data_IF_571913242079
#
_entry.id   IF_571913242079
#
_cell.length_a   1.000
_cell.length_b   1.000
_cell.length_c   1.000
_cell.angle_alpha   90.00
_cell.angle_beta   90.00
_cell.angle_gamma   90.00
#
_symmetry.space_group_name_H-M   'P 1'
#
loop_
_entity.id
_entity.type
_entity.pdbx_description
1 polymer ?
#
# COMPACT_ATOMS: atom_id res chain seq x y z
N UNK A 1 34.77 26.19 43.51
CA UNK A 1 35.47 25.25 42.30
C UNK A 1 34.59 25.16 41.01
N UNK A 2 34.57 26.28 40.12
CA UNK A 2 33.25 26.28 39.40
C UNK A 2 33.47 25.14 37.77
N UNK A 3 33.79 24.03 37.76
CA UNK A 3 33.51 23.10 36.37
C UNK A 3 32.68 24.25 35.07
N UNK A 4 33.27 24.01 34.17
CA UNK A 4 32.98 25.25 33.42
C UNK A 4 32.16 24.10 32.13
N UNK A 5 31.11 24.49 32.32
CA UNK A 5 30.05 24.19 31.18
C UNK A 5 30.54 23.66 29.87
N UNK A 6 30.69 22.40 29.70
CA UNK A 6 30.99 21.75 28.55
C UNK A 6 29.85 22.73 26.98
N UNK A 7 30.83 23.30 26.00
CA UNK A 7 29.65 23.28 25.07
C UNK A 7 29.22 22.63 24.02
N UNK A 8 27.34 22.64 24.59
CA UNK A 8 26.76 21.66 23.15
C UNK A 8 27.37 21.76 22.07
N UNK A 9 27.60 21.14 21.45
CA UNK A 9 27.88 20.54 19.88
C UNK A 9 27.22 21.00 19.39
N UNK A 10 27.61 22.08 18.30
CA UNK A 10 27.28 23.17 17.95
C UNK A 10 26.57 22.65 16.32
N UNK A 11 25.30 22.20 15.97
CA UNK A 11 24.94 21.36 15.32
C UNK A 11 25.34 22.36 14.18
N UNK A 12 25.84 21.28 13.05
CA UNK A 12 26.25 21.70 11.37
C UNK A 12 24.79 22.03 10.58
N UNK A 13 25.30 23.57 10.07
CA UNK A 13 24.70 23.96 9.43
C UNK A 13 23.91 23.62 8.22
N UNK A 14 24.93 22.40 7.49
CA UNK A 14 23.94 21.05 6.61
C UNK A 14 23.37 20.44 7.24
N UNK A 15 23.72 20.08 8.24
CA UNK A 15 22.31 19.18 9.04
C UNK A 15 21.10 20.30 9.02
N UNK A 16 21.35 20.93 9.26
CA UNK A 16 19.98 21.78 9.61
C UNK A 16 19.05 22.36 8.43
N UNK A 17 20.14 22.46 7.37
CA UNK A 17 19.25 22.89 6.36
C UNK A 17 18.94 21.88 5.57
N UNK A 18 19.35 20.00 5.36
CA UNK A 18 18.68 19.06 5.59
C UNK A 18 17.95 18.72 6.16
N UNK A 19 17.56 19.66 7.45
CA UNK A 19 16.28 18.91 7.91
C UNK A 19 15.22 19.69 7.97
N UNK A 20 15.57 20.70 7.28
CA UNK A 20 14.82 22.16 6.46
C UNK A 20 13.80 21.64 5.68
N UNK A 21 14.62 20.95 4.58
CA UNK A 21 14.47 20.51 3.90
C UNK A 21 13.78 19.46 3.78
N UNK A 22 13.35 18.37 4.26
CA UNK A 22 13.05 17.25 4.86
C UNK A 22 12.08 17.58 5.58
N UNK A 23 11.48 18.87 6.79
CA UNK A 23 10.67 19.14 6.70
C UNK A 23 9.74 19.71 5.99
N UNK A 24 9.72 20.52 4.87
CA UNK A 24 9.65 21.00 3.60
C UNK A 24 8.44 19.72 2.75
N UNK A 25 9.33 19.05 2.44
CA UNK A 25 8.70 17.93 2.22
C UNK A 25 8.04 16.93 2.49
N UNK A 26 7.90 16.87 4.06
CA UNK A 26 7.16 16.18 4.96
C UNK A 26 5.49 17.38 4.90
N UNK A 27 6.01 18.49 5.34
CA UNK A 27 4.63 19.26 5.23
C UNK A 27 3.57 19.63 3.68
N UNK A 28 3.96 18.90 2.63
CA UNK A 28 4.12 19.46 1.25
C UNK A 28 3.38 17.87 0.79
N UNK A 29 3.40 16.57 1.87
CA UNK A 29 2.71 15.46 1.43
C UNK A 29 1.60 15.90 2.60
N UNK A 30 1.14 16.91 3.16
CA UNK A 30 0.16 16.65 4.45
C UNK A 30 0.57 15.98 5.47
N UNK A 31 2.13 16.12 5.87
CA UNK A 31 2.35 15.64 7.61
C UNK A 31 2.21 16.77 8.44
N UNK A 32 1.62 16.26 9.87
CA UNK A 32 1.02 17.42 10.62
C UNK A 32 2.05 18.14 11.04
N UNK A 33 2.26 18.79 12.01
CA UNK A 33 3.34 19.47 12.35
C UNK A 33 4.01 18.13 13.48
N UNK A 34 3.23 17.66 14.33
CA UNK A 34 3.78 16.28 15.16
C UNK A 34 4.61 15.54 14.48
N UNK A 35 3.96 15.20 13.42
CA UNK A 35 5.09 14.22 12.54
C UNK A 35 6.50 14.46 12.24
N UNK A 36 6.01 15.82 11.71
CA UNK A 36 7.38 17.07 11.19
C UNK A 36 8.60 16.40 12.28
N UNK A 37 8.06 17.31 14.00
CA UNK A 37 8.84 17.08 15.29
C UNK A 37 9.55 15.85 15.42
N UNK A 38 8.46 14.47 14.95
CA UNK A 38 9.29 13.59 15.64
C UNK A 38 10.25 12.93 14.03
N UNK A 39 10.26 13.56 13.31
CA UNK A 39 11.55 13.04 11.82
C UNK A 39 12.64 13.96 11.89
N UNK A 40 12.52 15.36 12.22
CA UNK A 40 13.52 16.31 11.66
C UNK A 40 13.75 16.63 13.30
N UNK A 41 14.88 17.44 13.10
CA UNK A 41 15.71 17.66 14.74
C UNK A 41 15.28 19.29 14.50
N UNK A 42 14.42 19.66 14.33
CA UNK A 42 14.40 21.70 13.73
C UNK A 42 13.01 21.86 15.55
N UNK A 43 13.41 23.07 15.52
CA UNK A 43 12.79 23.83 16.84
C UNK A 43 11.34 23.43 16.43
N UNK A 44 10.59 23.10 17.78
CA UNK A 44 8.78 23.51 17.32
C UNK A 44 8.35 24.49 16.98
N UNK A 45 8.98 26.15 17.00
CA UNK A 45 8.34 27.07 16.82
C UNK A 45 9.01 27.49 15.24
N UNK A 46 9.90 26.45 14.99
CA UNK A 46 10.31 26.78 13.37
C UNK A 46 9.76 25.50 12.32
N UNK A 47 8.97 24.60 12.80
CA UNK A 47 8.42 23.30 12.38
C UNK A 47 7.35 24.23 12.26
N UNK A 48 6.29 24.67 12.98
CA UNK A 48 5.05 25.54 12.73
C UNK A 48 5.03 26.58 11.86
N UNK A 49 6.15 27.77 11.83
CA UNK A 49 6.93 28.86 10.99
C UNK A 49 6.42 28.17 10.09
N UNK A 50 7.23 27.39 9.56
CA UNK A 50 7.58 26.54 8.09
C UNK A 50 6.08 26.41 7.51
N UNK A 51 5.51 25.47 8.65
CA UNK A 51 3.85 24.87 8.21
C UNK A 51 3.12 26.24 8.16
N UNK A 52 2.99 27.15 8.91
CA UNK A 52 2.24 28.15 8.32
C UNK A 52 2.80 28.93 6.80
N UNK A 53 4.03 29.35 6.80
CA UNK A 53 4.44 29.25 5.58
C UNK A 53 3.95 28.70 4.30
N UNK A 54 3.95 27.85 4.37
CA UNK A 54 4.05 26.25 2.88
C UNK A 54 2.20 26.43 3.17
N UNK A 55 1.41 26.20 4.05
CA UNK A 55 0.08 25.78 3.87
C UNK A 55 -0.79 27.18 3.90
N UNK A 56 -0.37 28.14 4.69
CA UNK A 56 -1.31 29.58 4.23
C UNK A 56 -2.07 29.31 5.82
N UNK A 57 -1.99 28.00 6.32
CA UNK A 57 -3.17 28.10 7.16
C UNK A 57 -2.41 27.37 8.79
N UNK A 58 -3.24 27.54 9.76
CA UNK A 58 -3.05 26.93 10.92
C UNK A 58 -3.57 25.01 11.52
N UNK A 59 -2.59 24.49 11.66
CA UNK A 59 -2.45 22.89 11.47
C UNK A 59 -3.66 22.31 12.44
N UNK A 60 -4.09 21.17 11.94
CA UNK A 60 -4.98 20.78 12.41
C UNK A 60 -5.37 20.62 13.74
N UNK A 61 -6.14 20.98 14.65
CA UNK A 61 -6.46 20.86 16.35
C UNK A 61 -6.74 19.19 16.28
N UNK A 62 -6.26 18.67 17.65
CA UNK A 62 -6.36 17.30 17.59
C UNK A 62 -5.21 16.25 17.61
N UNK A 63 -5.40 15.42 18.42
CA UNK A 63 -3.90 14.40 18.74
C UNK A 63 -4.35 13.39 17.05
N UNK A 64 -2.96 13.00 17.08
CA UNK A 64 -2.70 11.36 15.99
C UNK A 64 -4.16 10.31 16.22
N UNK A 65 -4.33 9.97 14.93
CA UNK A 65 -4.93 9.13 15.00
C UNK A 65 -4.20 7.95 16.00
N UNK A 66 -5.10 7.51 17.12
CA UNK A 66 -5.00 6.18 17.91
C UNK A 66 -5.05 4.86 17.97
N UNK A 67 -6.62 4.62 17.06
CA UNK A 67 -6.77 3.28 16.84
C UNK A 67 -6.01 2.48 16.09
N UNK A 68 -5.87 1.23 15.71
CA UNK A 68 -5.15 0.33 14.72
C UNK A 68 -6.61 0.35 14.01
N UNK A 69 -7.46 -0.39 14.65
CA UNK A 69 -8.73 -0.49 13.88
C UNK A 69 -9.39 -0.39 12.80
N UNK A 70 -8.91 1.39 12.64
CA UNK A 70 -9.51 1.32 11.14
C UNK A 70 -8.76 0.99 9.98
N UNK A 71 -7.57 0.57 10.46
CA UNK A 71 -6.73 0.06 8.96
C UNK A 71 -6.76 -1.67 8.64
N UNK A 72 -7.67 -2.21 9.64
CA UNK A 72 -8.05 -3.53 9.34
C UNK A 72 -9.71 -3.47 8.87
N UNK A 73 -10.20 -2.13 8.51
CA UNK A 73 -12.02 -1.66 7.93
C UNK A 73 -11.48 -2.36 6.18
N UNK A 74 -12.29 -2.73 5.17
CA UNK A 74 -12.15 -2.88 4.10
C UNK A 74 -11.91 -2.11 3.07
N UNK A 75 -12.28 -0.75 2.55
CA UNK A 75 -11.38 -0.18 1.88
C UNK A 75 -10.22 0.44 2.45
N UNK A 76 -10.19 0.99 3.72
CA UNK A 76 -8.64 1.53 4.04
C UNK A 76 -7.59 0.27 4.11
N UNK A 77 -8.15 -0.72 4.71
CA UNK A 77 -7.24 -2.32 4.51
C UNK A 77 -6.73 -1.98 3.44
N UNK A 78 -7.37 -2.08 2.07
CA UNK A 78 -6.84 -2.67 0.59
C UNK A 78 -5.61 -1.13 0.66
N UNK A 79 -5.96 -0.08 0.55
CA UNK A 79 -4.87 0.70 1.15
C UNK A 79 -3.69 1.10 1.72
N UNK A 80 -4.00 0.71 3.27
CA UNK A 80 -3.11 0.47 3.90
C UNK A 80 -2.13 -0.66 3.70
N UNK A 81 -2.50 -1.84 3.52
CA UNK A 81 -1.80 -2.97 2.66
C UNK A 81 -1.04 -2.87 1.61
N UNK A 82 -1.48 -1.83 0.85
CA UNK A 82 -0.92 -1.63 -0.32
C UNK A 82 0.16 -0.57 -0.01
N UNK A 83 0.10 0.19 0.64
CA UNK A 83 1.00 1.57 1.48
C UNK A 83 2.10 0.43 2.10
N UNK A 84 1.96 -0.73 3.13
CA UNK A 84 3.07 -0.97 3.92
C UNK A 84 3.46 -2.30 3.08
N UNK A 85 3.05 -2.84 1.81
CA UNK A 85 3.92 -3.76 1.01
C UNK A 85 4.78 -2.83 -0.10
N UNK A 86 4.27 -1.67 -0.63
CA UNK A 86 5.25 -0.62 -0.91
C UNK A 86 6.26 -0.09 -0.10
N UNK A 87 6.18 0.06 1.55
CA UNK A 87 7.15 0.45 2.66
C UNK A 87 8.19 -1.04 2.42
N UNK A 88 7.65 -1.82 2.71
CA UNK A 88 8.49 -3.12 2.86
C UNK A 88 9.57 -2.99 1.27
N UNK A 89 8.94 -2.93 0.44
CA UNK A 89 10.10 -3.11 -0.75
C UNK A 89 10.87 -1.65 -0.72
N UNK A 90 10.87 -0.52 -0.14
CA UNK A 90 11.63 0.48 -0.09
C UNK A 90 12.82 0.06 0.31
N UNK A 91 12.28 -0.49 2.16
CA UNK A 91 13.01 -0.74 2.81
C UNK A 91 14.10 -1.67 2.72
N UNK A 92 13.34 -2.88 2.29
CA UNK A 92 14.54 -4.22 1.65
C UNK A 92 14.90 -4.25 0.79
N UNK A 93 14.44 -3.94 -0.47
CA UNK A 93 15.18 -3.69 -1.94
C UNK A 93 15.50 -2.22 -2.65
N UNK A 94 14.89 -0.95 -1.91
CA UNK A 94 16.03 0.42 -2.10
C UNK A 94 16.84 0.57 -1.08
N UNK A 95 16.79 0.13 -0.08
CA UNK A 95 17.63 0.42 0.86
C UNK A 95 17.30 1.85 1.92
N UNK A 96 16.25 2.48 1.99
CA UNK A 96 15.75 3.37 2.25
C UNK A 96 15.60 3.78 3.91
N UNK A 97 16.03 4.43 4.60
CA UNK A 97 16.04 4.12 6.07
C UNK A 97 15.08 5.14 6.37
N UNK A 98 14.23 4.92 7.87
CA UNK A 98 12.97 5.47 8.62
C UNK A 98 12.53 6.59 7.56
N UNK A 99 12.36 7.65 8.01
CA UNK A 99 11.34 9.03 6.75
C UNK A 99 11.46 8.79 5.49
N UNK A 100 12.31 8.33 5.17
CA UNK A 100 12.72 8.97 3.60
C UNK A 100 12.11 7.48 2.64
N UNK A 101 11.63 5.88 3.67
CA UNK A 101 11.25 5.09 2.98
C UNK A 101 9.46 5.44 3.13
N UNK A 102 8.85 6.59 4.01
CA UNK A 102 7.99 6.22 4.58
C UNK A 102 6.91 7.58 3.28
N UNK A 103 8.48 8.50 2.60
CA UNK A 103 8.45 9.57 2.37
C UNK A 103 7.78 9.24 0.74
N UNK A 104 8.32 8.36 0.55
CA UNK A 104 8.69 7.56 -1.47
C UNK A 104 7.43 6.57 -1.60
N UNK A 105 7.35 6.15 -0.30
CA UNK A 105 6.23 5.24 -0.30
C UNK A 105 5.07 5.89 -0.96
N UNK A 106 4.72 6.97 -0.05
CA UNK A 106 3.63 7.96 -0.05
C UNK A 106 3.49 8.22 -1.55
N UNK A 107 4.49 9.08 -1.99
CA UNK A 107 4.53 9.47 -3.54
C UNK A 107 4.03 8.48 -4.59
N UNK A 108 4.65 7.03 -4.26
CA UNK A 108 3.90 5.78 -5.06
C UNK A 108 2.87 5.92 -4.92
N UNK A 109 2.30 5.61 -3.76
CA UNK A 109 0.76 5.79 -3.48
C UNK A 109 -0.08 6.99 -4.03
N UNK A 110 0.06 8.08 -3.34
CA UNK A 110 -0.76 8.86 -4.24
C UNK A 110 -0.87 9.81 -5.91
N UNK A 111 0.57 9.09 -6.31
CA UNK A 111 0.69 8.95 -7.94
C UNK A 111 -0.52 7.81 -8.17
N UNK A 112 -0.25 6.89 -7.50
CA UNK A 112 -0.84 5.33 -8.62
C UNK A 112 -2.52 6.11 -7.75
N UNK A 113 -2.82 6.58 -6.37
CA UNK A 113 -4.03 7.13 -6.37
C UNK A 113 -4.86 7.97 -7.94
N UNK A 114 -3.59 8.82 -8.40
CA UNK A 114 -4.17 10.20 -8.93
C UNK A 114 -4.36 9.23 -10.47
N UNK A 115 -3.57 8.48 -10.54
CA UNK A 115 -3.25 8.07 -12.45
C UNK A 115 -4.77 7.10 -12.59
N UNK A 116 -5.02 6.37 -11.58
CA UNK A 116 -6.32 5.61 -11.18
C UNK A 116 -7.51 6.35 -11.03
N UNK A 117 -7.42 7.20 -10.57
CA UNK A 117 -8.92 8.19 -10.42
C UNK A 117 -9.77 7.54 -8.98
N UNK A 118 -8.88 7.48 -8.07
CA UNK A 118 -9.36 6.75 -6.95
C UNK A 118 -8.94 7.65 -6.10
N UNK A 119 -9.75 7.69 -4.66
CA UNK A 119 -9.81 8.61 -3.84
C UNK A 119 -8.60 8.44 -2.58
N UNK A 120 -7.54 8.94 -2.64
CA UNK A 120 -6.85 9.39 -1.34
C UNK A 120 -7.33 8.82 -0.05
N UNK A 121 -8.13 7.16 0.63
CA UNK A 121 -8.17 7.22 1.73
C UNK A 121 -7.33 7.51 2.99
N UNK A 122 -5.75 6.89 2.99
CA UNK A 122 -5.40 7.40 3.76
C UNK A 122 -4.07 8.51 3.24
N UNK A 123 -4.53 9.58 4.59
CA UNK A 123 -3.16 10.83 4.50
C UNK A 123 -1.70 10.31 4.92
N UNK A 124 -0.87 10.99 4.18
CA UNK A 124 0.78 10.97 4.92
C UNK A 124 0.65 10.85 5.96
N UNK A 125 0.07 11.23 7.14
CA UNK A 125 -0.14 11.69 8.57
C UNK A 125 -0.27 9.95 9.35
N UNK A 126 -1.62 9.41 8.28
CA UNK A 126 -2.38 8.46 8.51
C UNK A 126 -1.36 7.27 8.09
N UNK A 127 -0.83 7.28 7.68
CA UNK A 127 0.49 6.13 6.62
C UNK A 127 1.60 5.93 7.77
N UNK A 128 2.18 7.20 7.92
CA UNK A 128 3.42 7.45 9.65
C UNK A 128 2.68 6.30 10.61
N UNK A 129 1.55 7.02 10.73
CA UNK A 129 1.13 5.78 11.96
C UNK A 129 1.01 4.79 12.07
N UNK A 130 0.25 4.62 10.79
CA UNK A 130 0.35 2.73 10.18
C UNK A 130 1.40 1.98 10.39
N UNK A 131 3.07 2.54 9.79
CA UNK A 131 3.94 1.86 9.99
C UNK A 131 4.75 2.02 11.37
N UNK A 132 3.94 2.97 12.10
CA UNK A 132 4.53 3.03 13.59
C UNK A 132 3.76 2.19 14.40
N UNK A 133 2.13 1.30 13.90
CA UNK A 133 1.61 0.27 14.91
C UNK A 133 2.08 -0.86 14.32
N UNK A 134 2.66 -0.63 12.81
CA UNK A 134 3.23 -1.79 12.28
C UNK A 134 5.02 -2.42 12.99
N UNK A 135 5.39 -1.39 13.09
CA UNK A 135 6.97 -1.63 14.13
C UNK A 135 6.52 -1.80 15.70
N UNK A 136 5.52 -1.47 16.18
CA UNK A 136 5.38 -1.57 17.55
C UNK A 136 4.61 -2.79 17.69
N UNK A 137 4.76 -3.74 17.13
CA UNK A 137 4.11 -5.19 17.38
C UNK A 137 2.72 -4.92 17.42
N UNK A 138 1.47 -3.58 17.06
CA UNK A 138 -0.20 -3.67 17.22
C UNK A 138 -0.75 -4.40 15.80
N UNK A 139 -0.20 -4.19 14.63
CA UNK A 139 -0.26 -4.49 13.40
C UNK A 139 0.67 -5.35 12.38
N UNK A 140 0.69 -6.44 11.56
CA UNK A 140 1.20 -7.40 10.88
C UNK A 140 0.23 -7.22 9.13
N UNK A 141 1.51 -7.91 8.36
CA UNK A 141 1.07 -8.19 7.14
C UNK A 141 0.64 -10.12 6.99
N UNK A 142 -0.67 -9.92 6.94
CA UNK A 142 -1.28 -11.62 6.64
C UNK A 142 -1.19 -11.82 5.49
N UNK A 143 -1.05 -13.01 4.75
CA UNK A 143 -1.24 -13.49 3.21
C UNK A 143 -2.78 -13.87 3.31
N UNK A 144 -3.26 -13.56 2.37
CA UNK A 144 -4.74 -13.96 1.78
C UNK A 144 -5.02 -15.40 1.08
N UNK A 145 -5.74 -16.39 1.92
CA UNK A 145 -5.55 -17.44 0.99
C UNK A 145 -6.84 -17.81 0.05
N UNK A 146 -7.14 -16.85 -0.54
CA UNK A 146 -7.85 -16.79 -1.66
C UNK A 146 -7.69 -16.18 -2.90
N UNK A 147 -6.44 -14.81 -2.56
CA UNK A 147 -5.64 -14.02 -3.64
C UNK A 147 -4.20 -14.33 -3.47
N UNK A 148 -4.25 -14.46 -2.36
CA UNK A 148 -2.71 -14.78 -1.95
C UNK A 148 -1.99 -13.54 -1.76
N UNK A 149 -3.02 -12.44 -1.25
CA UNK A 149 -2.39 -11.05 -1.49
C UNK A 149 -2.18 -10.29 0.11
N UNK A 150 -1.08 -9.72 0.66
CA UNK A 150 -0.73 -9.49 1.79
C UNK A 150 -1.44 -8.31 2.23
N UNK A 151 -2.27 -8.49 3.61
CA UNK A 151 -2.71 -7.27 4.15
C UNK A 151 -2.63 -7.05 5.54
N UNK A 152 -2.76 -6.25 5.83
CA UNK A 152 -2.90 -5.32 7.12
C UNK A 152 -3.95 -6.25 7.83
N UNK A 153 -3.82 -6.71 9.32
CA UNK A 153 -4.38 -7.44 10.12
C UNK A 153 -3.63 -7.33 11.75
N UNK A 154 -4.39 -7.32 12.59
CA UNK A 154 -3.96 -7.28 13.85
C UNK A 154 -2.47 -8.18 14.04
N UNK A 155 -2.22 -8.13 14.66
CA UNK A 155 -0.58 -8.90 15.14
C UNK A 155 -0.66 -10.15 15.63
N UNK A 156 -2.08 -10.40 16.40
CA UNK A 156 -2.34 -12.25 16.73
C UNK A 156 -3.29 -12.44 15.97
N UNK A 157 -3.85 -11.74 15.05
CA UNK A 157 -4.65 -12.58 13.65
C UNK A 157 -4.05 -14.29 13.42
N UNK A 158 -5.30 -15.09 13.28
CA UNK A 158 -4.72 -16.50 12.67
C UNK A 158 -4.14 -16.53 11.60
N UNK A 159 -3.24 -16.65 10.95
CA UNK A 159 -2.58 -16.30 9.39
C UNK A 159 -3.03 -17.45 8.90
N UNK A 160 -3.49 -18.96 9.56
CA UNK A 160 -3.50 -19.92 8.47
C UNK A 160 -5.16 -19.78 7.76
N UNK A 161 -6.32 -19.07 8.08
CA UNK A 161 -7.11 -19.23 7.77
C UNK A 161 -7.73 -17.69 7.67
N UNK A 162 -6.45 -17.28 7.23
CA UNK A 162 -6.97 -15.07 6.43
C UNK A 162 -7.55 -15.58 5.62
N UNK A 163 -9.08 -14.66 5.21
CA UNK A 163 -9.16 -14.13 4.04
C UNK A 163 -9.57 -13.00 3.97
N UNK A 164 -8.92 -12.27 2.75
CA UNK A 164 -9.07 -10.58 2.86
C UNK A 164 -10.53 -10.12 2.66
N UNK A 165 -11.06 -8.94 3.43
CA UNK A 165 -12.07 -8.22 3.06
C UNK A 165 -12.75 -8.37 1.77
N UNK A 166 -11.62 -8.19 0.53
CA UNK A 166 -11.63 -7.86 -0.64
C UNK A 166 -12.42 -9.47 -1.50
N UNK A 167 -11.70 -10.34 -1.12
CA UNK A 167 -12.27 -11.76 -1.26
C UNK A 167 -13.71 -12.03 -0.86
N UNK A 168 -13.76 -11.82 0.52
CA UNK A 168 -14.87 -11.97 1.65
C UNK A 168 -15.24 -10.06 2.07
N UNK A 169 -15.90 -9.62 1.08
CA UNK A 169 -16.89 -8.36 1.36
C UNK A 169 -18.11 -8.57 2.66
N UNK A 170 -17.28 -7.61 3.57
CA UNK A 170 -18.85 -7.60 4.31
C UNK A 170 -19.86 -7.32 4.29
N UNK A 171 -21.15 -7.86 4.84
CA UNK A 171 -22.55 -7.98 4.28
C UNK A 171 -23.38 -6.71 3.73
N UNK A 172 -23.20 -5.71 4.46
CA UNK A 172 -23.30 -4.11 4.31
C UNK A 172 -22.84 -3.80 2.39
N UNK A 173 -22.05 -4.47 2.00
CA UNK A 173 -21.25 -4.21 0.70
C UNK A 173 -21.81 -5.08 -0.23
N UNK A 174 -22.64 -6.51 0.14
CA UNK A 174 -23.28 -7.55 -0.78
C UNK A 174 -24.72 -6.94 -1.11
N UNK A 175 -24.82 -5.77 -0.56
CA UNK A 175 -26.68 -5.52 -0.29
C UNK A 175 -26.60 -4.36 -1.59
N UNK A 176 -26.53 -4.83 -2.74
CA UNK A 176 -25.99 -3.74 -3.83
C UNK A 176 -26.26 -4.49 -5.46
N UNK A 177 -26.66 -6.03 -5.68
CA UNK A 177 -26.65 -6.36 -6.76
C UNK A 177 -28.15 -7.45 -6.72
N UNK A 178 -29.15 -7.08 -6.10
CA UNK A 178 -30.41 -7.45 -6.36
C UNK A 178 -30.48 -6.75 -7.86
N UNK A 179 -30.03 -7.37 -9.00
CA UNK A 179 -30.51 -7.41 -10.36
C UNK A 179 -31.82 -8.32 -10.08
N UNK A 180 -32.94 -7.51 -10.26
CA UNK A 180 -34.25 -7.97 -10.32
C UNK A 180 -34.29 -8.56 -11.45
N UNK A 181 -34.32 -9.51 -11.84
CA UNK A 181 -34.57 -10.32 -12.61
C UNK A 181 -35.50 -10.35 -12.97
N UNK A 182 -36.58 -9.92 -14.21
CA UNK A 182 -37.69 -9.70 -14.89
C UNK A 182 -37.98 -11.45 -15.00
N UNK A 183 -39.01 -11.97 -14.39
CA UNK A 183 -39.87 -13.23 -14.58
C UNK A 183 -40.38 -13.05 -16.26
N UNK A 184 -39.54 -13.95 -16.43
CA UNK A 184 -40.08 -14.91 -17.88
C UNK A 184 -40.22 -14.34 -19.49
N UNK A 185 -40.00 -14.93 -20.30
CA UNK A 185 -39.84 -15.66 -21.12
C UNK A 185 -39.43 -16.71 -21.72
N UNK A 186 -39.28 -17.53 -21.83
CA UNK A 186 -38.13 -18.84 -22.25
C UNK A 186 -38.66 -19.01 -24.02
N UNK A 187 -37.75 -18.54 -24.83
CA UNK A 187 -37.42 -18.67 -26.44
C UNK A 187 -36.42 -19.74 -26.31
N UNK A 188 -36.69 -21.19 -27.07
CA UNK A 188 -35.84 -21.77 -27.62
C UNK A 188 -34.31 -21.52 -28.56
N UNK A 189 -33.08 -22.07 -28.05
CA UNK A 189 -32.23 -21.72 -28.93
C UNK A 189 -32.24 -21.65 -30.38
N UNK A 190 -31.75 -21.09 -31.26
CA UNK A 190 -31.38 -21.16 -32.87
C UNK A 190 -29.84 -21.48 -33.05
N UNK A 191 -29.57 -21.52 -33.94
CA UNK A 191 -28.24 -22.36 -33.95
C UNK A 191 -27.23 -20.69 -34.88
N UNK A 192 -26.14 -21.04 -34.53
CA UNK A 192 -25.07 -19.62 -35.05
C UNK A 192 -24.44 -20.65 -35.82
N UNK A 193 -24.70 -19.79 -36.95
CA UNK A 193 -23.28 -20.20 -38.39
C UNK A 193 -22.31 -19.68 -38.08
N UNK A 194 -20.94 -20.17 -38.52
CA UNK A 194 -19.93 -19.86 -38.03
C UNK A 194 -19.26 -18.51 -39.08
N UNK A 195 -17.98 -18.33 -38.89
CA UNK A 195 -17.12 -17.38 -39.56
C UNK A 195 -16.42 -16.63 -38.63
N UNK A 196 -15.18 -16.34 -38.45
CA UNK A 196 -14.18 -16.15 -37.34
C UNK A 196 -13.42 -15.06 -39.14
N UNK A 197 -13.27 -13.93 -38.98
CA UNK A 197 -12.55 -13.01 -40.01
C UNK A 197 -11.10 -12.86 -39.13
N UNK A 198 -10.31 -13.68 -39.91
CA UNK A 198 -8.70 -13.45 -39.43
C UNK A 198 -8.22 -12.22 -39.97
N UNK A 199 -7.70 -11.52 -38.99
CA UNK A 199 -6.85 -10.43 -39.36
C UNK A 199 -5.44 -10.89 -38.88
N UNK A 200 -4.92 -10.11 -39.97
CA UNK A 200 -3.26 -10.73 -40.15
C UNK A 200 -2.74 -9.31 -40.23
N UNK A 201 -1.87 -10.19 -39.01
CA UNK A 201 -0.89 -9.17 -38.58
C UNK A 201 0.58 -8.83 -39.38
N UNK A 202 1.50 -7.82 -39.56
CA UNK A 202 2.77 -8.12 -40.31
C UNK A 202 3.65 -8.70 -40.38
N UNK A 203 4.17 -9.18 -40.43
CA UNK A 203 5.25 -10.14 -40.25
C UNK A 203 6.60 -9.55 -40.68
N UNK A 204 7.78 -9.11 -39.29
CA UNK A 204 9.06 -8.76 -39.73
C UNK A 204 9.79 -9.07 -38.28
N UNK A 205 10.87 -10.25 -38.62
CA UNK A 205 11.93 -10.57 -39.16
C UNK A 205 13.26 -10.35 -38.02
N UNK A 206 13.69 -11.14 -37.55
CA UNK A 206 14.77 -11.03 -37.11
C UNK A 206 15.21 -12.36 -36.81
N UNK A 207 16.25 -13.14 -37.41
CA UNK A 207 16.98 -14.72 -36.76
C UNK A 207 18.21 -14.15 -35.91
N UNK A 208 18.71 -14.92 -34.93
CA UNK A 208 19.82 -15.45 -34.21
C UNK A 208 19.38 -17.11 -33.81
N UNK A 209 20.76 -17.78 -33.73
CA UNK A 209 21.16 -18.71 -33.79
C UNK A 209 20.96 -19.82 -32.41
N UNK A 210 20.88 -20.71 -32.54
CA UNK A 210 20.89 -22.52 -31.71
C UNK A 210 22.11 -22.76 -31.19
N UNK A 211 21.69 -22.56 -29.75
CA UNK A 211 23.22 -24.00 -29.08
C UNK A 211 22.38 -25.05 -29.08
N UNK A 212 23.54 -26.08 -28.55
CA UNK A 212 22.83 -27.09 -29.16
C UNK A 212 22.44 -27.99 -28.17
N UNK A 213 21.72 -29.63 -28.52
CA UNK A 213 21.29 -30.24 -27.53
C UNK A 213 21.73 -31.44 -26.25
N UNK A 214 21.51 -31.48 -25.33
CA UNK A 214 21.94 -32.65 -24.04
C UNK A 214 20.96 -32.84 -23.66
N UNK A 215 20.51 -33.95 -24.39
CA UNK A 215 19.72 -35.49 -23.82
C UNK A 215 20.20 -35.53 -22.72
N UNK A 216 19.65 -36.49 -21.37
CA UNK A 216 18.26 -36.75 -21.05
C UNK A 216 18.29 -37.37 -19.66
N UNK A 217 16.95 -37.35 -18.71
CA UNK A 217 16.89 -37.42 -17.59
C UNK A 217 15.04 -37.48 -17.45
N UNK A 218 14.38 -38.35 -17.44
CA UNK A 218 12.75 -38.47 -17.19
C UNK A 218 12.46 -38.31 -15.64
N UNK A 219 10.94 -37.89 -15.71
CA UNK A 219 10.52 -37.74 -14.36
C UNK A 219 9.90 -38.38 -13.38
N UNK A 220 8.95 -38.04 -12.71
CA UNK A 220 7.82 -37.67 -13.12
C UNK A 220 6.85 -36.49 -12.29
N UNK A 221 5.98 -36.44 -12.68
CA UNK A 221 4.80 -35.22 -12.53
C UNK A 221 3.84 -35.19 -11.40
N UNK A 222 3.36 -34.47 -10.18
CA UNK A 222 1.99 -34.46 -9.81
C UNK A 222 2.28 -32.75 -9.42
N UNK A 223 1.34 -32.34 -9.80
CA UNK A 223 -0.09 -31.90 -9.78
C UNK A 223 -1.27 -31.95 -8.73
N UNK A 224 -1.04 -30.87 -8.16
CA UNK A 224 -1.43 -30.41 -6.99
C UNK A 224 -2.91 -29.21 -7.43
N UNK A 225 -4.39 -29.64 -7.17
CA UNK A 225 -4.98 -28.87 -7.91
C UNK A 225 -5.25 -27.74 -7.36
N UNK A 226 -5.72 -26.40 -7.66
CA UNK A 226 -5.85 -25.18 -7.19
C UNK A 226 -7.17 -25.50 -6.86
N UNK A 227 -7.58 -25.77 -5.32
CA UNK A 227 -8.76 -26.03 -5.02
C UNK A 227 -10.04 -24.45 -5.01
N UNK A 228 -10.48 -24.72 -5.81
CA UNK A 228 -11.92 -23.82 -6.38
C UNK A 228 -12.85 -23.88 -5.43
N UNK A 229 -12.79 -22.41 -4.51
CA UNK A 229 -12.96 -22.21 -2.98
C UNK A 229 -14.69 -22.23 -3.55
N UNK A 230 -15.60 -23.29 -4.01
CA UNK A 230 -17.11 -23.48 -3.80
C UNK A 230 -17.28 -22.69 -2.55
N UNK A 231 -18.47 -21.87 -2.55
CA UNK A 231 -18.87 -20.99 -1.58
C UNK A 231 -20.37 -21.82 -1.50
N UNK A 232 -19.99 -22.66 0.00
CA UNK A 232 -20.94 -22.99 0.88
C UNK A 232 -22.49 -21.76 1.38
N UNK A 233 -23.10 -22.05 0.45
CA UNK A 233 -24.51 -21.59 1.11
C UNK A 233 -24.95 -22.37 2.69
N UNK A 234 -25.08 -21.84 3.81
CA UNK A 234 -25.70 -21.94 4.20
C UNK A 234 -26.66 -20.75 4.80
#
# INVERSE_FOLDING_TARGET
MKTPAQPALARSALQDASDTQLAIELISLGARPQVVEAEVALSHSRVYRLYRELTGGSPPKGMLPFSADWFVTWRPNAHASYLLNVHEFMRQRAGLPGIRAVLDSYRVYAGHMRASDEECLISFTRFWTLVRFREGGLLQLSTCRCCGGRYVTHAYEPQASFICSLCEPPSRVRRGVHRTLPAGVAEPASPIPGGLPVVAGPALGAAAPAPQRGRAGAGPAAGAPLARCRRRTL
#
